data_IF_470365022515
#
_entry.id   IF_470365022515
#
_cell.length_a   1.000
_cell.length_b   1.000
_cell.length_c   1.000
_cell.angle_alpha   90.00
_cell.angle_beta   90.00
_cell.angle_gamma   90.00
#
_symmetry.space_group_name_H-M   'P 1'
#
loop_
_entity.id
_entity.type
_entity.pdbx_description
1 polymer ?
#
# COMPACT_ATOMS: atom_id res chain seq x y z
N UNK A 1 34.37 -16.67 -59.94
CA UNK A 1 33.74 -15.45 -60.03
C UNK A 1 32.86 -15.39 -58.76
N UNK A 2 32.94 -14.98 -57.65
CA UNK A 2 32.53 -13.05 -57.35
C UNK A 2 30.80 -13.03 -57.37
N UNK A 3 30.58 -13.35 -56.27
CA UNK A 3 30.98 -11.84 -55.40
C UNK A 3 30.42 -12.14 -53.68
N UNK A 4 30.74 -11.91 -53.09
CA UNK A 4 30.66 -11.53 -51.34
C UNK A 4 29.96 -10.28 -51.86
N UNK A 5 29.05 -10.06 -51.00
CA UNK A 5 27.82 -8.68 -50.65
C UNK A 5 28.36 -8.25 -49.20
N UNK A 6 28.51 -6.72 -49.25
CA UNK A 6 29.18 -5.88 -48.36
C UNK A 6 28.21 -5.82 -47.00
N UNK A 7 28.17 -6.20 -45.96
CA UNK A 7 27.52 -5.16 -45.16
C UNK A 7 27.97 -3.94 -44.62
N UNK A 8 27.05 -2.96 -45.05
CA UNK A 8 27.59 -1.45 -44.73
C UNK A 8 27.00 -1.02 -43.36
N UNK A 9 28.00 -0.97 -42.22
CA UNK A 9 27.78 -0.60 -41.00
C UNK A 9 27.86 0.74 -41.22
N UNK A 10 26.79 1.45 -41.03
CA UNK A 10 25.95 3.16 -41.15
C UNK A 10 26.13 3.73 -39.70
N UNK A 11 27.18 4.26 -39.43
CA UNK A 11 27.76 5.00 -38.38
C UNK A 11 26.80 6.17 -38.38
N UNK A 12 25.64 6.57 -37.90
CA UNK A 12 25.33 7.84 -37.55
C UNK A 12 25.76 8.31 -36.34
N UNK A 13 26.62 9.32 -36.40
CA UNK A 13 27.21 10.05 -35.34
C UNK A 13 25.90 11.32 -35.24
N UNK A 14 26.05 11.49 -33.97
CA UNK A 14 25.04 12.74 -33.24
C UNK A 14 25.97 13.30 -32.68
N UNK A 15 25.53 14.79 -33.10
CA UNK A 15 27.14 15.78 -32.55
C UNK A 15 25.53 16.34 -31.44
N UNK A 16 26.37 16.86 -30.36
CA UNK A 16 25.50 17.39 -29.10
C UNK A 16 25.50 19.08 -29.56
N UNK A 17 24.30 19.51 -29.77
CA UNK A 17 24.03 20.61 -30.05
C UNK A 17 24.00 21.62 -28.58
N UNK A 18 24.72 22.80 -28.57
CA UNK A 18 24.86 23.32 -27.53
C UNK A 18 23.07 24.43 -27.11
N UNK A 19 23.11 24.60 -26.25
CA UNK A 19 21.84 25.78 -25.92
C UNK A 19 22.49 25.67 -23.97
N UNK A 20 23.10 27.21 -24.67
CA UNK A 20 22.87 28.19 -22.58
C UNK A 20 22.30 27.68 -21.47
N UNK A 21 22.77 28.04 -20.61
CA UNK A 21 22.77 27.51 -19.15
C UNK A 21 21.90 28.64 -18.63
N UNK A 22 21.21 28.48 -17.24
CA UNK A 22 20.83 28.68 -16.13
C UNK A 22 21.72 28.17 -14.87
N UNK A 23 22.67 29.34 -14.48
CA UNK A 23 23.04 28.97 -13.32
C UNK A 23 22.40 28.55 -11.90
N UNK A 24 22.04 27.53 -11.17
CA UNK A 24 21.53 27.54 -10.03
C UNK A 24 22.75 27.04 -9.49
N UNK A 25 22.77 28.20 -8.86
CA UNK A 25 24.21 28.09 -7.75
C UNK A 25 24.25 26.55 -6.22
N UNK A 26 25.70 25.65 -6.61
CA UNK A 26 25.73 24.83 -5.51
C UNK A 26 26.72 25.80 -4.43
N UNK A 27 25.81 25.62 -3.26
CA UNK A 27 26.44 26.07 -1.81
C UNK A 27 26.51 24.80 -1.07
N UNK A 28 27.68 24.67 -1.40
CA UNK A 28 28.30 23.10 -0.21
C UNK A 28 28.24 23.87 1.03
N UNK A 29 27.41 23.01 2.07
CA UNK A 29 27.32 23.08 3.39
C UNK A 29 28.02 21.96 3.82
N UNK A 30 29.74 22.14 4.41
CA UNK A 30 30.18 21.46 5.17
C UNK A 30 29.08 21.31 6.70
N UNK A 31 29.61 20.07 7.37
CA UNK A 31 28.99 20.01 8.22
C UNK A 31 29.76 20.85 9.71
N UNK A 32 29.29 22.15 10.43
CA UNK A 32 29.71 22.89 11.24
C UNK A 32 29.71 21.99 12.67
N UNK A 33 30.49 21.57 13.42
CA UNK A 33 30.65 21.21 14.96
C UNK A 33 29.47 21.84 16.11
N UNK A 34 28.58 20.79 16.92
CA UNK A 34 27.99 21.83 17.60
C UNK A 34 28.73 22.41 18.28
N UNK A 35 28.30 23.94 18.74
CA UNK A 35 29.08 24.33 20.37
C UNK A 35 28.15 23.68 21.98
N UNK A 36 29.08 23.47 23.04
CA UNK A 36 28.24 23.19 24.39
C UNK A 36 26.92 23.90 24.77
N UNK A 37 26.16 23.54 25.35
CA UNK A 37 24.86 23.88 25.66
C UNK A 37 25.38 24.54 27.53
N UNK A 38 25.21 25.58 27.53
CA UNK A 38 25.44 26.63 28.76
C UNK A 38 24.42 26.68 29.56
N UNK A 39 24.05 25.96 30.38
CA UNK A 39 22.52 26.19 31.52
C UNK A 39 22.37 27.43 32.45
N UNK A 40 21.69 29.06 32.28
CA UNK A 40 21.09 29.51 32.73
C UNK A 40 21.27 29.10 34.20
N UNK A 41 21.38 30.13 35.05
CA UNK A 41 21.69 29.81 36.68
C UNK A 41 19.87 30.38 37.08
N UNK A 42 19.69 29.47 38.50
CA UNK A 42 18.81 29.69 39.44
C UNK A 42 18.86 31.01 40.09
N UNK A 43 17.69 31.66 39.86
CA UNK A 43 17.60 33.30 40.45
C UNK A 43 16.30 33.38 41.92
N UNK A 44 17.04 33.45 42.92
CA UNK A 44 15.98 33.40 44.53
C UNK A 44 15.35 34.66 44.51
N UNK A 45 14.38 34.66 45.00
CA UNK A 45 13.44 36.22 44.92
C UNK A 45 12.47 35.98 45.67
N UNK A 46 11.81 36.39 46.98
CA UNK A 46 10.83 36.21 47.77
C UNK A 46 9.76 37.34 47.65
N UNK A 47 8.12 36.75 47.49
CA UNK A 47 7.55 37.30 47.20
C UNK A 47 6.51 36.63 48.41
N UNK A 48 5.65 37.74 48.98
CA UNK A 48 4.98 37.52 49.90
C UNK A 48 3.52 36.60 50.05
N UNK A 49 3.07 36.10 50.77
CA UNK A 49 1.43 35.44 50.41
C UNK A 49 0.02 36.06 50.44
N UNK A 50 -0.45 37.01 49.38
CA UNK A 50 -1.68 37.36 49.33
C UNK A 50 -2.59 36.03 49.57
N UNK A 51 -3.52 36.21 50.98
CA UNK A 51 -4.94 35.50 50.99
C UNK A 51 -5.87 35.82 50.11
N UNK A 52 -6.72 34.91 49.45
CA UNK A 52 -7.60 35.30 49.04
C UNK A 52 -8.94 35.45 49.96
N UNK A 53 -10.11 36.70 49.96
CA UNK A 53 -10.89 36.80 50.89
C UNK A 53 -12.25 35.55 50.58
N UNK A 54 -12.42 34.95 52.52
CA UNK A 54 -13.43 34.18 52.15
C UNK A 54 -14.90 34.87 52.17
N UNK A 55 -15.48 34.48 51.33
CA UNK A 55 -16.68 34.75 50.94
C UNK A 55 -17.81 33.53 51.61
N UNK A 56 -18.86 33.78 52.72
CA UNK A 56 -19.77 33.15 53.33
C UNK A 56 -20.44 31.63 52.50
N UNK A 57 -20.53 31.05 53.35
CA UNK A 57 -21.29 29.39 52.82
C UNK A 57 -22.28 29.45 51.99
N UNK A 58 -22.79 29.80 50.92
CA UNK A 58 -24.26 29.28 50.03
C UNK A 58 -24.55 27.86 50.87
N UNK A 59 -25.81 27.92 51.50
CA UNK A 59 -26.16 26.63 51.41
C UNK A 59 -26.27 25.82 50.27
N UNK A 60 -26.60 24.21 50.67
CA UNK A 60 -26.56 23.09 49.55
C UNK A 60 -27.63 23.36 48.35
N UNK A 61 -27.33 24.00 47.50
CA UNK A 61 -27.93 23.38 46.29
C UNK A 61 -28.61 21.91 45.78
N UNK A 62 -29.64 21.50 45.66
CA UNK A 62 -29.36 20.03 45.00
C UNK A 62 -28.47 20.05 43.96
N UNK A 63 -27.27 18.68 44.18
CA UNK A 63 -26.67 18.76 43.09
C UNK A 63 -26.87 17.85 42.08
N UNK A 64 -27.06 18.63 40.93
CA UNK A 64 -27.28 18.08 39.27
C UNK A 64 -26.48 16.73 39.33
N UNK A 65 -26.88 15.52 38.91
CA UNK A 65 -26.73 14.56 38.44
C UNK A 65 -25.63 14.62 37.67
N UNK A 66 -24.42 14.15 37.71
CA UNK A 66 -23.48 14.54 36.20
C UNK A 66 -24.15 13.65 34.90
N UNK A 67 -23.91 14.60 33.61
CA UNK A 67 -24.49 13.98 32.77
C UNK A 67 -23.68 12.43 32.12
N UNK A 68 -25.17 11.76 32.62
CA UNK A 68 -24.33 10.52 31.79
C UNK A 68 -23.31 9.87 30.39
N UNK A 69 -22.42 10.19 30.65
CA UNK A 69 -21.70 9.84 29.34
C UNK A 69 -22.31 8.77 28.30
N UNK A 70 -22.68 8.86 27.21
CA UNK A 70 -23.37 7.95 26.32
C UNK A 70 -22.19 6.44 26.61
N UNK A 71 -23.00 5.39 26.65
CA UNK A 71 -22.07 4.09 26.67
C UNK A 71 -20.74 4.29 25.90
N UNK A 72 -19.93 3.38 25.60
CA UNK A 72 -19.49 3.12 24.55
C UNK A 72 -20.09 2.31 23.36
N UNK A 73 -19.69 3.17 22.80
CA UNK A 73 -20.11 2.38 21.22
C UNK A 73 -19.17 0.92 21.03
N UNK A 74 -19.54 0.13 21.34
CA UNK A 74 -18.83 -1.25 20.63
C UNK A 74 -19.21 -1.71 19.53
N UNK A 75 -18.62 -1.33 18.75
CA UNK A 75 -18.78 -1.49 16.90
C UNK A 75 -19.06 -3.62 17.06
N UNK A 76 -20.01 -4.17 16.29
CA UNK A 76 -20.02 -5.49 15.97
C UNK A 76 -18.10 -5.98 15.09
N UNK A 77 -17.89 -6.91 15.65
CA UNK A 77 -16.69 -7.71 15.36
C UNK A 77 -16.93 -8.73 14.21
N UNK A 78 -16.08 -8.17 13.08
CA UNK A 78 -16.05 -8.82 11.89
C UNK A 78 -15.88 -10.80 12.18
N UNK A 79 -16.53 -11.07 11.40
CA UNK A 79 -16.40 -12.63 11.25
C UNK A 79 -14.77 -12.51 10.45
N UNK A 80 -14.09 -13.96 10.52
CA UNK A 80 -13.08 -14.55 9.88
C UNK A 80 -13.36 -14.50 8.52
N UNK A 81 -12.62 -14.81 7.45
CA UNK A 81 -11.92 -14.65 6.23
C UNK A 81 -12.03 -16.23 5.72
N UNK A 82 -13.42 -16.79 5.11
CA UNK A 82 -12.57 -18.54 5.46
C UNK A 82 -12.21 -18.93 3.73
N UNK A 83 -11.19 -19.01 3.26
CA UNK A 83 -10.96 -19.27 1.60
C UNK A 83 -11.16 -18.59 1.00
N UNK A 84 -10.80 -19.16 -0.53
CA UNK A 84 -10.47 -18.17 -1.25
C UNK A 84 -11.85 -17.60 -2.13
N UNK A 85 -12.70 -17.82 -1.94
CA UNK A 85 -14.27 -18.13 -2.27
C UNK A 85 -14.58 -16.24 -1.08
N UNK A 86 -14.34 -16.31 0.01
CA UNK A 86 -13.99 -15.16 0.75
C UNK A 86 -13.83 -14.45 0.65
N UNK A 87 -12.92 -14.31 0.23
CA UNK A 87 -11.34 -13.36 -0.03
C UNK A 87 -11.81 -12.82 -0.96
N UNK A 88 -12.38 -13.57 -2.50
CA UNK A 88 -13.03 -12.50 -3.88
C UNK A 88 -13.96 -12.09 -3.36
N UNK A 89 -15.01 -12.44 -2.46
CA UNK A 89 -16.11 -11.74 -2.23
C UNK A 89 -15.59 -10.56 -1.31
N UNK A 90 -14.66 -10.62 -0.36
CA UNK A 90 -14.45 -8.84 0.43
C UNK A 90 -13.66 -7.99 -0.80
N UNK A 91 -12.90 -8.70 -1.84
CA UNK A 91 -12.45 -7.71 -2.69
C UNK A 91 -13.23 -7.11 -3.66
N UNK A 92 -14.34 -7.60 -3.95
CA UNK A 92 -15.95 -7.15 -4.48
C UNK A 92 -16.29 -5.79 -3.65
N UNK A 93 -15.95 -6.08 -2.70
CA UNK A 93 -16.69 -5.43 -2.05
C UNK A 93 -16.13 -3.78 -1.07
N UNK A 94 -14.83 -4.39 -0.58
CA UNK A 94 -13.46 -3.23 -0.54
C UNK A 94 -13.69 -2.64 -2.13
N UNK A 95 -13.60 -3.01 -3.53
CA UNK A 95 -13.88 -2.63 -5.25
C UNK A 95 -14.67 -1.65 -5.10
N UNK A 96 -16.31 -2.30 -4.94
CA UNK A 96 -17.28 -1.04 -5.13
C UNK A 96 -16.80 0.16 -4.00
N UNK A 97 -15.98 -0.06 -2.78
CA UNK A 97 -16.37 0.94 -1.83
C UNK A 97 -15.29 1.92 -2.24
N UNK A 98 -14.05 1.42 -3.12
CA UNK A 98 -13.11 2.40 -3.84
C UNK A 98 -13.56 2.86 -4.77
N UNK A 99 -14.74 2.10 -5.75
CA UNK A 99 -15.17 2.81 -7.06
C UNK A 99 -16.17 4.45 -6.65
N UNK A 100 -16.93 3.96 -5.54
CA UNK A 100 -17.83 4.83 -4.72
C UNK A 100 -17.16 5.86 -4.43
N UNK A 101 -15.57 6.16 -3.82
CA UNK A 101 -14.69 7.65 -3.20
C UNK A 101 -14.11 7.98 -4.38
N UNK A 102 -13.89 7.35 -5.79
CA UNK A 102 -13.81 8.62 -6.84
C UNK A 102 -14.74 9.67 -6.80
N UNK A 103 -13.83 10.73 -7.41
CA UNK A 103 -14.53 11.53 -8.49
C UNK A 103 -15.64 11.07 -9.32
N UNK A 104 -16.24 11.63 -9.54
CA UNK A 104 -17.57 11.70 -10.89
C UNK A 104 -16.60 11.36 -12.32
N UNK A 105 -15.67 12.14 -12.57
CA UNK A 105 -14.86 11.91 -13.37
C UNK A 105 -13.79 10.17 -13.65
N UNK A 106 -13.01 10.35 -12.57
CA UNK A 106 -12.45 8.95 -12.49
C UNK A 106 -13.14 7.86 -12.28
N UNK A 107 -14.48 7.89 -11.50
CA UNK A 107 -15.61 6.78 -11.44
C UNK A 107 -16.16 6.63 -12.70
N UNK A 108 -16.58 7.55 -14.07
CA UNK A 108 -16.49 6.97 -15.41
C UNK A 108 -15.73 6.71 -16.55
N UNK A 109 -14.21 6.87 -15.94
CA UNK A 109 -13.84 5.85 -16.53
C UNK A 109 -13.42 4.45 -16.27
N UNK A 110 -13.62 4.58 -14.85
CA UNK A 110 -13.17 2.91 -14.66
C UNK A 110 -14.49 1.95 -13.81
N UNK A 111 -15.22 2.74 -13.86
CA UNK A 111 -16.89 1.73 -13.34
C UNK A 111 -17.24 0.82 -14.66
N UNK A 112 -17.56 -0.37 -14.31
CA UNK A 112 -17.27 -1.73 -14.96
C UNK A 112 -16.41 -2.06 -15.83
N UNK A 113 -15.11 -1.99 -15.40
CA UNK A 113 -13.82 -2.76 -15.63
C UNK A 113 -14.45 -4.18 -14.85
N UNK A 114 -14.07 -4.94 -15.51
CA UNK A 114 -14.61 -6.23 -14.74
C UNK A 114 -13.22 -6.64 -14.06
N UNK A 115 -13.47 -7.40 -13.07
CA UNK A 115 -12.71 -7.90 -11.96
C UNK A 115 -12.47 -9.28 -12.36
N UNK A 116 -10.95 -10.36 -12.71
CA UNK A 116 -11.03 -11.20 -12.77
C UNK A 116 -9.56 -12.02 -11.61
N UNK A 117 -10.44 -13.39 -11.78
CA UNK A 117 -9.50 -14.30 -10.51
C UNK A 117 -8.57 -14.90 -11.75
N UNK A 118 -7.63 -14.84 -11.20
CA UNK A 118 -5.94 -15.55 -11.93
C UNK A 118 -5.92 -17.03 -10.45
N UNK A 119 -6.07 -18.32 -11.43
CA UNK A 119 -5.60 -19.34 -10.17
C UNK A 119 -4.79 -19.16 -9.96
N UNK A 120 -3.48 -18.66 -10.43
CA UNK A 120 -2.30 -18.94 -10.27
C UNK A 120 -1.67 -18.57 -8.81
N UNK A 121 -0.46 -18.94 -8.22
CA UNK A 121 0.14 -19.10 -6.61
C UNK A 121 0.89 -17.89 -6.98
N UNK A 122 1.10 -16.98 -7.31
CA UNK A 122 2.07 -16.14 -8.16
C UNK A 122 1.14 -14.95 -7.38
N UNK A 123 1.97 -14.29 -6.64
CA UNK A 123 1.78 -12.51 -5.48
C UNK A 123 1.85 -11.75 -6.65
N UNK A 124 0.19 -11.57 -7.00
CA UNK A 124 0.43 -10.18 -8.27
C UNK A 124 -1.12 -9.74 -8.27
N UNK A 125 -0.87 -8.91 -8.61
CA UNK A 125 -2.56 -8.00 -8.82
C UNK A 125 -2.00 -6.88 -10.13
N UNK A 126 -2.69 -6.45 -11.21
CA UNK A 126 -2.76 -5.45 -12.13
C UNK A 126 -3.81 -5.27 -13.01
N UNK A 127 -3.51 -3.92 -13.07
CA UNK A 127 -4.55 -3.39 -14.71
C UNK A 127 -3.97 -3.64 -16.03
N UNK A 128 -4.84 -3.98 -16.81
CA UNK A 128 -4.53 -4.58 -17.93
C UNK A 128 -5.60 -3.99 -19.05
N UNK A 129 -5.47 -4.39 -20.72
CA UNK A 129 -5.95 -4.65 -21.20
C UNK A 129 -5.93 -5.14 -22.02
N UNK A 130 -7.34 -5.90 -22.36
CA UNK A 130 -6.74 -7.31 -23.11
C UNK A 130 -7.08 -7.15 -24.43
N UNK A 131 -7.23 -8.80 -25.64
CA UNK A 131 -6.12 -8.14 -27.07
C UNK A 131 -7.59 -7.22 -27.47
N UNK A 132 -8.62 -6.92 -26.97
CA UNK A 132 -9.88 -6.16 -27.74
C UNK A 132 -9.11 -4.62 -27.43
N UNK A 133 -8.38 -4.61 -26.64
CA UNK A 133 -8.19 -3.50 -25.57
C UNK A 133 -9.20 -2.55 -24.60
N UNK A 134 -9.55 -4.12 -24.62
CA UNK A 134 -10.27 -3.35 -22.93
C UNK A 134 -10.25 -3.61 -22.04
N UNK A 135 -10.37 -2.84 -21.13
CA UNK A 135 -9.45 -2.87 -19.13
C UNK A 135 -9.96 -3.93 -18.72
N UNK A 136 -9.05 -4.32 -18.08
CA UNK A 136 -9.53 -5.24 -16.84
C UNK A 136 -9.04 -4.46 -15.67
N UNK A 137 -9.28 -5.57 -14.34
CA UNK A 137 -8.24 -5.91 -13.23
C UNK A 137 -8.19 -7.38 -12.34
N UNK A 138 -7.29 -7.87 -12.46
CA UNK A 138 -6.24 -8.95 -11.97
C UNK A 138 -6.22 -9.39 -10.71
N UNK A 139 -7.08 -10.11 -10.20
CA UNK A 139 -6.16 -10.70 -8.93
C UNK A 139 -5.72 -11.97 -8.72
N UNK A 140 -4.87 -12.48 -8.83
CA UNK A 140 -4.33 -13.86 -8.63
C UNK A 140 -4.81 -14.52 -7.13
N UNK A 141 -4.54 -16.12 -7.09
CA UNK A 141 -4.66 -16.34 -5.77
C UNK A 141 -3.35 -16.62 -4.72
N UNK A 142 -2.60 -16.02 -5.17
CA UNK A 142 -1.37 -15.47 -4.07
C UNK A 142 -1.55 -14.39 -3.53
N UNK A 143 -1.60 -13.58 -4.74
CA UNK A 143 -2.38 -12.15 -3.98
C UNK A 143 -2.92 -12.06 -2.69
N UNK A 144 -3.97 -13.13 -3.17
CA UNK A 144 -4.99 -13.30 -1.86
C UNK A 144 -4.90 -13.60 -0.94
N UNK A 145 -3.62 -14.52 -1.07
CA UNK A 145 -3.15 -15.79 0.36
C UNK A 145 -2.41 -14.84 0.86
N UNK A 146 -1.26 -14.06 0.29
CA UNK A 146 -0.28 -13.23 1.13
C UNK A 146 -0.87 -12.19 1.66
N UNK A 147 -2.35 -11.33 1.13
CA UNK A 147 -2.82 -10.34 1.80
C UNK A 147 -3.21 -10.92 3.23
N UNK A 148 -3.91 -12.65 2.86
CA UNK A 148 -4.62 -12.94 4.60
C UNK A 148 -3.60 -13.08 5.14
N UNK A 149 -2.29 -13.81 5.08
CA UNK A 149 -1.23 -14.00 5.72
C UNK A 149 -0.48 -12.83 6.53
N UNK A 150 -0.10 -11.44 5.64
CA UNK A 150 -0.02 -10.35 6.29
C UNK A 150 -1.00 -10.27 7.34
N UNK A 151 -2.34 -10.02 6.84
CA UNK A 151 -3.29 -9.76 7.99
C UNK A 151 -3.29 -10.28 9.21
N UNK A 152 -3.83 -11.86 8.84
CA UNK A 152 -3.38 -12.66 10.19
C UNK A 152 -2.30 -12.71 11.20
N UNK A 153 -1.53 -12.28 10.73
CA UNK A 153 -0.02 -12.37 11.58
C UNK A 153 0.01 -10.86 11.98
N UNK A 154 -0.10 -10.00 11.74
CA UNK A 154 -0.47 -8.49 11.88
C UNK A 154 -1.02 -8.23 13.25
N UNK A 155 -2.37 -8.93 12.80
CA UNK A 155 -3.22 -8.37 13.87
C UNK A 155 -3.03 -9.45 14.82
N UNK A 156 -2.04 -10.51 15.02
CA UNK A 156 -1.59 -11.48 16.03
C UNK A 156 -0.59 -10.50 16.80
N UNK A 157 0.76 -9.87 15.73
CA UNK A 157 1.28 -9.35 16.51
C UNK A 157 0.93 -7.78 17.45
N UNK A 158 -0.06 -6.87 16.66
CA UNK A 158 -0.79 -5.76 17.32
C UNK A 158 -1.14 -6.07 18.45
N UNK A 159 -1.96 -7.49 18.59
CA UNK A 159 -2.96 -7.59 20.09
C UNK A 159 -2.46 -8.22 21.15
N UNK A 160 -1.38 -9.12 20.60
CA UNK A 160 -0.41 -9.90 21.69
C UNK A 160 0.68 -9.79 21.77
N UNK A 161 1.38 -8.74 21.25
CA UNK A 161 2.76 -8.52 20.95
C UNK A 161 3.80 -9.81 20.70
N UNK A 162 3.08 -10.64 19.76
CA UNK A 162 3.85 -11.64 19.19
C UNK A 162 4.85 -11.08 17.64
N UNK A 163 5.45 -11.75 17.05
CA UNK A 163 6.53 -11.99 16.28
C UNK A 163 6.26 -12.64 14.78
N UNK A 164 4.74 -13.14 14.72
CA UNK A 164 4.38 -13.91 13.69
C UNK A 164 4.62 -13.47 12.14
N UNK A 165 4.33 -11.98 11.87
CA UNK A 165 4.77 -11.88 10.78
C UNK A 165 6.06 -11.99 10.58
N UNK A 166 7.02 -11.68 11.17
CA UNK A 166 8.62 -12.30 10.97
C UNK A 166 8.72 -13.83 10.75
N UNK A 167 8.04 -14.53 11.38
CA UNK A 167 7.96 -16.07 11.63
C UNK A 167 7.56 -16.40 10.36
N UNK A 168 6.10 -15.62 10.13
CA UNK A 168 5.77 -15.82 8.96
C UNK A 168 6.54 -15.71 7.32
N UNK A 169 6.96 -14.91 7.13
CA UNK A 169 7.48 -14.19 6.05
C UNK A 169 8.84 -15.46 5.90
N UNK A 170 9.79 -15.25 7.47
CA UNK A 170 10.74 -16.67 6.85
C UNK A 170 10.37 -18.14 6.57
N UNK A 171 9.38 -18.43 6.89
CA UNK A 171 8.59 -19.84 6.32
C UNK A 171 8.29 -19.62 4.56
N UNK A 172 7.59 -18.55 4.37
CA UNK A 172 7.12 -18.20 3.23
C UNK A 172 7.54 -18.03 1.75
N UNK A 173 8.71 -16.77 2.83
CA UNK A 173 9.42 -16.34 0.88
C UNK A 173 10.71 -16.70 0.57
N UNK A 174 10.89 -17.88 1.50
CA UNK A 174 12.27 -18.66 0.93
C UNK A 174 11.97 -19.73 0.25
N UNK A 175 10.54 -20.50 0.79
CA UNK A 175 10.03 -21.03 -0.67
C UNK A 175 9.47 -20.31 -2.06
N UNK A 176 8.82 -19.44 -1.70
CA UNK A 176 8.81 -18.54 -3.06
C UNK A 176 9.99 -18.64 -4.41
N UNK A 177 10.66 -17.76 -3.29
CA UNK A 177 12.05 -17.49 -4.30
C UNK A 177 12.84 -19.04 -4.86
N UNK A 178 12.35 -19.84 -4.30
CA UNK A 178 13.27 -21.46 -4.76
C UNK A 178 11.89 -22.14 -5.81
N UNK A 179 10.68 -21.79 -5.94
CA UNK A 179 9.49 -22.07 -6.91
C UNK A 179 8.50 -21.69 -6.86
N UNK A 180 7.95 -21.29 -8.33
CA UNK A 180 7.14 -20.60 -9.07
C UNK A 180 5.53 -21.00 -8.35
N UNK A 181 5.75 -22.54 -7.85
CA UNK A 181 4.36 -23.10 -7.38
C UNK A 181 4.52 -23.22 -5.54
N UNK A 182 5.26 -22.24 -5.53
CA UNK A 182 5.16 -22.34 -3.59
C UNK A 182 4.05 -21.19 -3.71
N UNK A 183 3.41 -21.50 -2.21
CA UNK A 183 2.01 -20.69 -1.63
C UNK A 183 2.41 -19.37 -1.06
N UNK A 184 1.81 -18.23 -0.74
CA UNK A 184 2.24 -17.19 0.24
C UNK A 184 1.19 -17.57 1.63
N UNK A 185 -0.07 -19.01 1.26
CA UNK A 185 -0.82 -19.15 2.26
C UNK A 185 0.01 -19.25 3.78
N UNK A 186 -0.53 -18.81 4.98
CA UNK A 186 -0.36 -18.26 5.93
C UNK A 186 0.09 -20.22 6.33
N UNK A 187 1.33 -20.96 6.54
CA UNK A 187 1.99 -22.07 7.13
C UNK A 187 1.07 -22.33 8.50
N UNK A 188 0.31 -23.27 9.06
CA UNK A 188 0.15 -23.88 10.31
C UNK A 188 1.13 -23.70 11.36
N UNK A 189 0.62 -23.37 12.36
CA UNK A 189 1.85 -23.36 14.10
C UNK A 189 2.49 -21.77 13.67
N UNK A 190 2.27 -21.01 12.86
CA UNK A 190 3.21 -19.53 12.72
C UNK A 190 1.64 -19.27 13.52
N UNK A 191 0.93 -18.94 13.67
CA UNK A 191 -0.15 -18.23 14.92
C UNK A 191 -0.37 -19.37 16.30
N UNK A 192 0.23 -18.84 17.66
CA UNK A 192 -0.37 -19.94 18.18
C UNK A 192 -1.23 -20.03 18.75
N UNK A 193 -1.84 -21.94 18.82
CA UNK A 193 -2.93 -22.01 19.40
C UNK A 193 -4.13 -21.56 19.83
N UNK A 194 -3.14 -21.41 20.66
CA UNK A 194 -4.62 -20.45 21.89
C UNK A 194 -4.98 -19.09 21.69
N UNK A 195 -4.22 -18.33 20.78
CA UNK A 195 -4.47 -17.20 19.83
C UNK A 195 -5.40 -17.58 18.97
N UNK A 196 -4.95 -18.23 17.88
CA UNK A 196 -5.70 -18.94 16.69
C UNK A 196 -7.51 -18.38 16.43
N UNK A 197 -7.71 -18.87 17.82
CA UNK A 197 -9.49 -18.58 18.02
C UNK A 197 -10.16 -17.33 18.06
N UNK A 198 -9.10 -16.27 18.57
CA UNK A 198 -9.58 -15.13 19.24
C UNK A 198 -10.69 -14.32 18.09
N UNK A 199 -11.91 -14.00 18.52
CA UNK A 199 -12.58 -13.25 17.49
C UNK A 199 -12.21 -11.66 17.52
N UNK A 200 -11.33 -11.20 18.21
CA UNK A 200 -11.07 -10.05 17.97
C UNK A 200 -9.53 -9.73 17.35
N UNK A 201 -8.84 -10.79 17.48
CA UNK A 201 -7.97 -11.34 16.55
C UNK A 201 -8.49 -11.49 14.71
N UNK A 202 -9.67 -12.13 14.73
CA UNK A 202 -10.18 -11.87 13.35
C UNK A 202 -10.90 -11.25 12.78
N UNK A 203 -11.64 -10.26 13.53
CA UNK A 203 -12.07 -9.23 13.45
C UNK A 203 -10.60 -7.84 12.55
N UNK A 204 -9.55 -7.78 14.01
CA UNK A 204 -8.78 -7.15 13.29
C UNK A 204 -7.84 -7.64 12.19
N UNK A 205 -7.59 -8.72 12.05
CA UNK A 205 -6.77 -9.18 10.81
C UNK A 205 -8.25 -8.86 9.44
N UNK A 206 -9.36 -9.09 9.34
CA UNK A 206 -10.37 -8.70 8.19
C UNK A 206 -10.20 -6.78 7.89
N UNK A 207 -9.89 -6.37 9.13
CA UNK A 207 -10.12 -5.28 8.81
C UNK A 207 -8.42 -4.70 8.44
N UNK A 208 -6.98 -5.45 8.97
CA UNK A 208 -5.81 -5.22 8.17
C UNK A 208 -6.45 -5.83 6.59
N UNK A 209 -6.88 -7.02 6.24
CA UNK A 209 -7.30 -7.36 5.09
C UNK A 209 -7.67 -6.31 3.96
N UNK A 210 -9.18 -6.25 4.55
CA UNK A 210 -9.43 -4.73 3.69
C UNK A 210 -8.52 -3.55 3.98
N UNK A 211 -7.75 -3.38 4.55
CA UNK A 211 -6.80 -1.96 4.18
C UNK A 211 -5.62 -2.71 3.18
N UNK A 212 -5.22 -3.84 3.09
CA UNK A 212 -4.22 -4.15 2.25
C UNK A 212 -5.03 -4.37 0.48
N UNK A 213 -6.22 -4.89 0.61
CA UNK A 213 -6.50 -4.77 -0.49
C UNK A 213 -7.06 -3.28 -1.32
N UNK A 214 -7.44 -2.77 -0.26
CA UNK A 214 -7.59 -0.89 -0.52
C UNK A 214 -6.61 -0.36 -1.52
N UNK A 215 -5.33 -0.49 -0.62
CA UNK A 215 -4.05 -0.03 -1.13
C UNK A 215 -4.04 -0.52 -2.52
N UNK A 216 -3.72 -1.87 -2.51
CA UNK A 216 -3.48 -2.44 -3.71
C UNK A 216 -4.15 -2.38 -4.94
N UNK A 217 -5.65 -2.44 -4.69
CA UNK A 217 -6.96 -1.69 -5.84
C UNK A 217 -6.72 -0.62 -6.33
N UNK A 218 -6.85 -0.15 -5.29
CA UNK A 218 -6.74 1.51 -5.53
C UNK A 218 -5.45 2.01 -6.25
N UNK A 219 -4.39 1.46 -6.14
CA UNK A 219 -3.27 1.82 -7.08
C UNK A 219 -3.22 1.38 -8.72
N UNK A 220 -4.02 -0.21 -8.57
CA UNK A 220 -4.69 -0.64 -10.17
C UNK A 220 -5.52 0.01 -10.67
N UNK A 221 -6.28 0.24 -9.77
CA UNK A 221 -7.41 1.71 -10.69
C UNK A 221 -6.75 3.15 -10.87
N UNK A 222 -5.91 3.15 -10.33
CA UNK A 222 -4.97 4.79 -10.64
C UNK A 222 -4.36 4.58 -11.58
N UNK A 223 -3.85 3.12 -12.24
CA UNK A 223 -3.20 3.09 -13.46
C UNK A 223 -4.48 3.09 -14.46
N UNK A 224 -6.07 2.67 -14.44
CA UNK A 224 -6.66 2.83 -15.20
C UNK A 224 -6.96 4.51 -15.65
N UNK A 225 -7.59 5.00 -14.39
CA UNK A 225 -7.94 6.02 -14.06
C UNK A 225 -7.30 7.63 -14.71
N UNK A 226 -6.02 7.70 -14.55
CA UNK A 226 -5.04 8.51 -14.70
C UNK A 226 -4.55 8.28 -16.28
N UNK A 227 -4.87 6.48 -17.59
CA UNK A 227 -4.58 6.71 -18.22
C UNK A 227 -2.90 5.94 -18.39
N UNK A 228 -2.17 5.36 -17.36
CA UNK A 228 -1.22 4.31 -17.63
C UNK A 228 -1.00 3.36 -18.39
N UNK A 229 -2.50 2.72 -18.57
CA UNK A 229 -2.84 1.53 -19.17
C UNK A 229 -3.23 2.17 -20.69
N UNK A 230 -3.77 3.14 -20.89
CA UNK A 230 -4.36 3.86 -22.13
C UNK A 230 -5.79 3.21 -22.54
N UNK A 231 -6.29 2.04 -22.14
CA UNK A 231 -7.78 1.31 -22.24
C UNK A 231 -8.97 2.27 -21.43
N UNK A 232 -8.29 2.42 -20.55
CA UNK A 232 -9.84 3.29 -19.88
C UNK A 232 -9.86 4.50 -20.40
N UNK A 233 -8.96 4.86 -21.33
CA UNK A 233 -9.09 6.10 -22.07
C UNK A 233 -9.68 6.83 -23.45
N UNK A 234 -10.01 5.28 -23.66
CA UNK A 234 -9.93 5.01 -25.32
C UNK A 234 -8.79 4.83 -25.90
N UNK A 235 -7.59 5.34 -25.17
CA UNK A 235 -6.53 5.41 -25.83
C UNK A 235 -5.79 4.00 -26.63
N UNK A 236 -5.77 3.74 -27.71
CA UNK A 236 -5.09 2.21 -28.51
C UNK A 236 -4.63 1.34 -27.19
N UNK A 237 -4.76 0.91 -26.19
CA UNK A 237 -3.84 -0.24 -25.63
C UNK A 237 -3.51 -0.91 -26.35
N UNK A 238 -1.77 -1.30 -26.19
CA UNK A 238 -1.53 -1.98 -27.25
C UNK A 238 -1.99 -3.65 -26.84
N UNK A 239 -2.48 -4.53 -27.64
CA UNK A 239 -2.76 -5.94 -28.03
C UNK A 239 -2.93 -6.31 -26.29
N UNK A 240 -3.27 -6.29 -25.37
CA UNK A 240 -2.83 -7.12 -24.51
C UNK A 240 -3.48 -8.41 -24.24
N UNK A 241 -3.52 -9.90 -23.11
CA UNK A 241 -3.42 -11.16 -23.15
C UNK A 241 -5.09 -11.54 -22.92
N UNK A 242 -5.37 -11.99 -23.55
CA UNK A 242 -6.72 -12.40 -22.69
C UNK A 242 -7.09 -13.01 -21.70
N UNK A 243 -8.06 -12.49 -21.12
CA UNK A 243 -8.73 -12.64 -19.99
C UNK A 243 -8.97 -13.69 -19.21
N UNK A 244 -9.26 -14.94 -20.32
CA UNK A 244 -9.39 -15.94 -20.01
C UNK A 244 -8.35 -17.09 -20.01
N UNK A 245 -7.11 -16.87 -20.49
CA UNK A 245 -6.30 -17.46 -20.38
C UNK A 245 -4.81 -16.41 -19.90
N UNK A 246 -5.46 -16.05 -18.58
CA UNK A 246 -4.85 -15.56 -17.63
C UNK A 246 -3.15 -16.88 -17.02
N UNK A 247 -3.10 -17.72 -17.01
CA UNK A 247 -2.15 -18.61 -16.60
C UNK A 247 -0.70 -17.95 -17.03
N UNK A 248 -0.28 -17.04 -17.72
CA UNK A 248 1.00 -16.69 -18.62
C UNK A 248 1.24 -14.81 -18.28
N UNK A 249 0.31 -14.20 -17.42
CA UNK A 249 0.29 -12.91 -18.05
C UNK A 249 1.76 -11.59 -17.41
N UNK A 250 2.63 -12.52 -17.05
CA UNK A 250 3.85 -12.27 -16.78
C UNK A 250 4.73 -11.34 -18.18
N UNK A 251 4.20 -11.89 -19.53
CA UNK A 251 5.41 -11.70 -20.69
C UNK A 251 5.07 -10.45 -21.17
N UNK A 252 3.78 -9.90 -21.12
CA UNK A 252 2.90 -8.42 -22.07
C UNK A 252 2.16 -7.48 -21.04
N UNK A 253 2.65 -7.05 -19.98
CA UNK A 253 2.45 -6.26 -18.88
C UNK A 253 3.16 -5.05 -19.28
N UNK A 254 2.45 -3.36 -19.59
CA UNK A 254 3.53 -2.66 -19.63
C UNK A 254 4.25 -2.04 -18.73
N UNK A 255 5.98 -2.59 -19.34
CA UNK A 255 6.76 -1.33 -18.43
C UNK A 255 5.91 0.08 -18.06
N UNK A 256 5.61 0.05 -16.56
CA UNK A 256 5.13 1.20 -16.42
C UNK A 256 6.41 2.06 -15.74
N UNK A 257 6.71 3.29 -16.80
CA UNK A 257 7.56 3.86 -16.21
C UNK A 257 7.12 4.59 -14.54
N UNK A 258 8.51 4.65 -13.79
CA UNK A 258 8.61 4.98 -12.52
C UNK A 258 7.81 6.44 -11.70
N UNK A 259 7.27 6.93 -13.21
CA UNK A 259 6.65 7.69 -12.66
C UNK A 259 5.09 7.98 -12.58
N UNK A 260 4.44 6.94 -13.37
CA UNK A 260 3.63 6.55 -13.44
C UNK A 260 3.15 5.71 -12.19
N UNK A 261 4.02 4.94 -11.71
CA UNK A 261 4.03 3.78 -10.49
C UNK A 261 3.87 5.18 -8.94
N UNK A 262 4.67 5.93 -9.34
CA UNK A 262 4.33 7.02 -8.05
C UNK A 262 3.06 7.73 -8.21
N UNK A 263 2.40 7.95 -9.31
CA UNK A 263 1.32 8.79 -9.37
C UNK A 263 -0.22 7.80 -9.25
N UNK A 264 0.52 6.32 -9.25
CA UNK A 264 -0.61 5.47 -9.44
C UNK A 264 -0.42 5.40 -7.73
N UNK A 265 0.05 5.27 -6.93
CA UNK A 265 0.53 5.37 -5.38
C UNK A 265 -0.04 6.14 -4.73
N UNK A 266 0.17 7.64 -5.60
CA UNK A 266 -0.35 8.24 -4.50
C UNK A 266 -1.87 8.70 -5.06
N UNK A 267 -2.39 8.36 -5.95
CA UNK A 267 -3.93 8.63 -6.25
C UNK A 267 -4.55 7.36 -5.85
N UNK A 268 -4.12 5.96 -5.70
CA UNK A 268 -4.17 4.57 -4.88
C UNK A 268 -4.30 5.16 -3.70
N UNK A 269 -3.95 5.56 -2.94
CA UNK A 269 -4.00 5.86 -1.61
C UNK A 269 -4.73 6.82 -0.86
N UNK A 270 -4.82 8.37 -1.65
CA UNK A 270 -5.76 9.00 -1.94
C UNK A 270 -7.30 8.21 -1.82
N UNK A 271 -7.84 7.83 -2.90
CA UNK A 271 -8.75 7.07 -2.93
C UNK A 271 -9.32 5.95 -1.99
N UNK A 272 -8.27 4.79 -1.53
CA UNK A 272 -8.04 4.18 0.24
C UNK A 272 -8.37 4.87 1.12
N UNK A 273 -7.61 5.73 1.48
CA UNK A 273 -8.28 6.68 2.59
C UNK A 273 -9.25 7.24 2.50
N UNK A 274 -9.83 7.59 1.70
CA UNK A 274 -11.25 8.78 1.27
C UNK A 274 -12.11 7.26 1.82
N UNK A 275 -12.05 6.16 0.70
CA UNK A 275 -13.05 5.30 1.08
C UNK A 275 -13.13 4.63 2.63
N UNK A 276 -11.99 4.45 3.25
CA UNK A 276 -11.94 4.41 4.77
C UNK A 276 -12.44 5.06 5.54
N UNK A 277 -12.38 6.46 5.60
CA UNK A 277 -12.59 7.14 5.73
C UNK A 277 -14.58 7.07 5.69
N UNK A 278 -14.94 6.88 5.01
CA UNK A 278 -16.31 6.51 4.85
C UNK A 278 -16.64 5.33 5.42
N UNK A 279 -16.14 4.39 5.85
CA UNK A 279 -16.55 3.46 7.05
C UNK A 279 -16.49 3.71 8.50
N UNK A 280 -16.11 5.13 8.87
CA UNK A 280 -16.52 5.20 10.50
C UNK A 280 -18.42 5.79 10.64
N UNK A 281 -18.63 5.48 11.65
CA UNK A 281 -17.31 5.21 12.71
C UNK A 281 -17.02 3.30 13.89
N UNK A 282 -17.33 2.85 12.72
CA UNK A 282 -17.27 1.48 12.62
C UNK A 282 -15.29 0.91 12.66
N UNK A 283 -14.82 1.51 11.84
CA UNK A 283 -13.24 1.53 11.22
C UNK A 283 -13.11 2.32 10.08
N UNK A 284 -11.66 2.77 10.06
CA UNK A 284 -11.26 3.06 8.93
C UNK A 284 -9.80 2.37 8.91
N UNK A 285 -9.47 2.54 7.08
CA UNK A 285 -8.53 2.29 6.85
C UNK A 285 -7.31 2.82 6.95
N UNK A 286 -6.27 2.55 7.39
CA UNK A 286 -4.72 3.59 7.23
C UNK A 286 -4.22 3.00 6.01
N UNK A 287 -2.45 3.79 5.95
CA UNK A 287 -1.64 3.75 5.58
C UNK A 287 -0.83 2.35 5.86
N UNK A 288 -0.89 1.73 6.77
CA UNK A 288 -0.11 0.53 6.72
C UNK A 288 -0.81 -0.38 6.19
N UNK A 289 -2.15 -0.67 5.35
CA UNK A 289 -2.56 -1.32 4.86
C UNK A 289 -1.21 -1.30 3.68
N UNK A 290 -0.86 -0.11 2.97
CA UNK A 290 -0.16 -0.84 1.77
C UNK A 290 1.27 -0.37 2.34
N UNK A 291 1.73 0.17 3.67
CA UNK A 291 3.29 -0.28 4.10
C UNK A 291 3.35 -1.51 4.37
N UNK A 292 2.16 -2.38 4.61
CA UNK A 292 2.72 -4.08 5.04
C UNK A 292 2.55 -4.51 3.46
N UNK A 293 1.91 -4.06 2.63
CA UNK A 293 1.91 -4.94 1.42
C UNK A 293 3.50 -4.97 0.95
N UNK A 294 3.80 -3.59 0.93
CA UNK A 294 5.58 -3.21 0.80
C UNK A 294 6.73 -3.51 1.13
N UNK A 295 6.61 -4.27 2.54
CA UNK A 295 7.29 -4.68 3.50
C UNK A 295 7.26 -5.74 3.21
N UNK A 296 5.98 -6.91 2.96
CA UNK A 296 6.76 -7.94 2.11
C UNK A 296 7.31 -8.57 0.86
N UNK A 297 6.60 -7.56 0.34
CA UNK A 297 7.52 -7.53 -1.50
C UNK A 297 8.84 -6.87 -1.13
N UNK A 298 9.52 -6.10 -0.06
CA UNK A 298 10.82 -5.40 0.31
C UNK A 298 11.80 -6.97 0.83
N UNK A 299 11.18 -7.62 1.89
CA UNK A 299 11.35 -8.68 2.44
C UNK A 299 11.57 -10.15 1.31
N UNK A 300 10.54 -10.29 0.32
CA UNK A 300 10.71 -11.25 -0.98
C UNK A 300 11.87 -10.84 -1.96
N UNK A 301 11.84 -9.45 -1.81
CA UNK A 301 13.72 -9.03 -2.80
C UNK A 301 14.82 -9.41 -2.17
N UNK A 302 14.48 -8.81 -0.79
CA UNK A 302 16.00 -8.66 0.04
C UNK A 302 16.15 -10.58 -0.36
N UNK A 303 15.09 -11.71 -0.11
CA UNK A 303 15.05 -13.32 0.37
C UNK A 303 15.78 -13.56 -0.99
N UNK A 304 14.79 -12.89 -1.85
CA UNK A 304 15.74 -13.25 -3.65
C UNK A 304 17.30 -13.45 -3.75
N UNK A 305 18.07 -12.29 -2.90
CA UNK A 305 19.08 -12.05 -3.03
C UNK A 305 19.32 -10.73 -3.53
N UNK A 306 18.40 -9.97 -4.26
CA UNK A 306 18.00 -8.55 -5.11
C UNK A 306 18.13 -7.27 -4.17
N UNK A 307 18.55 -7.34 -3.03
CA UNK A 307 18.69 -6.17 -2.27
C UNK A 307 19.39 -5.35 -2.74
N UNK A 308 19.90 -4.49 -3.58
CA UNK A 308 20.21 -3.46 -4.23
C UNK A 308 19.47 -2.12 -5.58
N UNK A 309 20.25 -1.40 -5.80
CA UNK A 309 19.67 -0.83 -7.05
C UNK A 309 19.89 -1.46 -8.07
N UNK A 310 20.45 -3.26 -8.15
CA UNK A 310 20.18 -3.83 -9.83
C UNK A 310 19.20 -4.66 -9.48
N UNK A 311 18.10 -4.28 -8.97
CA UNK A 311 16.97 -5.26 -8.75
C UNK A 311 16.08 -5.97 -10.39
N UNK A 312 16.76 -5.37 -11.08
CA UNK A 312 16.18 -5.70 -12.52
C UNK A 312 16.38 -6.65 -13.12
N UNK A 313 16.94 -7.48 -11.92
CA UNK A 313 17.26 -9.30 -12.45
C UNK A 313 16.28 -10.46 -11.63
N UNK A 314 15.67 -9.52 -10.40
CA UNK A 314 14.83 -10.32 -10.06
C UNK A 314 13.69 -11.44 -10.42
N UNK A 315 13.88 -12.97 -10.46
CA UNK A 315 12.61 -13.74 -10.54
C UNK A 315 11.18 -13.34 -10.28
N UNK A 316 11.25 -12.52 -9.12
CA UNK A 316 10.29 -11.94 -8.84
C UNK A 316 8.87 -11.00 -9.82
N UNK A 317 8.33 -11.37 -10.22
CA UNK A 317 7.42 -10.44 -11.35
C UNK A 317 7.13 -9.06 -10.88
N UNK A 318 6.47 -9.07 -9.58
CA UNK A 318 6.29 -7.73 -8.97
C UNK A 318 7.34 -6.63 -9.41
N UNK A 319 8.78 -6.97 -9.00
CA UNK A 319 9.90 -6.08 -9.37
C UNK A 319 10.28 -5.59 -10.91
N UNK A 320 9.66 -6.79 -11.82
CA UNK A 320 9.92 -6.01 -13.50
C UNK A 320 8.99 -5.11 -13.80
N UNK A 321 7.65 -4.86 -13.08
CA UNK A 321 6.57 -4.02 -13.64
C UNK A 321 6.50 -2.92 -12.31
N UNK A 322 6.90 -2.97 -11.30
CA UNK A 322 6.76 -2.14 -10.36
C UNK A 322 8.35 -1.83 -9.43
N UNK A 323 8.58 -0.40 -8.87
CA UNK A 323 9.94 0.21 -8.06
C UNK A 323 9.62 -0.54 -7.18
N UNK A 324 11.22 -0.54 -6.68
CA UNK A 324 11.62 -1.28 -5.42
C UNK A 324 10.76 -0.47 -4.11
N UNK A 325 10.30 -1.99 -3.15
CA UNK A 325 9.64 -1.35 -2.41
C UNK A 325 9.69 -0.99 -1.44
N UNK A 326 10.91 -0.72 -0.84
CA UNK A 326 11.60 0.18 -0.08
C UNK A 326 11.55 1.77 -0.48
N UNK A 327 11.71 2.39 -1.24
CA UNK A 327 11.84 3.40 -1.89
C UNK A 327 10.31 4.01 -1.65
N UNK A 328 9.32 3.00 -1.79
CA UNK A 328 7.71 3.59 -2.20
C UNK A 328 7.69 3.77 -1.04
N UNK A 329 7.61 2.94 0.05
CA UNK A 329 6.75 3.23 1.67
C UNK A 329 7.33 4.56 1.71
N UNK A 330 8.50 5.29 1.82
CA UNK A 330 8.48 6.80 2.61
C UNK A 330 7.48 7.46 1.77
N UNK A 331 7.49 7.32 0.46
CA UNK A 331 6.69 7.97 -0.02
C UNK A 331 4.86 7.85 0.10
N UNK A 332 4.50 6.78 0.50
CA UNK A 332 3.30 6.26 0.45
C UNK A 332 2.84 7.00 1.85
N UNK A 333 3.94 6.96 2.94
CA UNK A 333 3.55 7.77 4.08
C UNK A 333 3.53 9.29 4.71
N UNK A 334 4.56 9.69 2.86
CA UNK A 334 4.46 11.49 2.52
C UNK A 334 2.99 11.82 2.11
N UNK A 335 2.74 11.13 1.32
CA UNK A 335 0.71 10.97 0.52
C UNK A 335 0.16 11.10 2.06
N UNK A 336 0.07 9.78 2.54
CA UNK A 336 -0.75 9.81 3.82
C UNK A 336 -0.91 11.28 4.69
N UNK A 337 0.37 11.29 5.09
CA UNK A 337 0.69 12.73 6.10
C UNK A 337 0.06 13.48 5.56
N UNK A 338 -0.03 13.87 4.14
CA UNK A 338 -0.44 15.12 3.77
C UNK A 338 -2.06 15.06 3.55
N UNK A 339 -2.62 13.97 2.67
CA UNK A 339 -3.66 13.25 3.14
C UNK A 339 -4.66 13.89 4.69
N UNK A 340 -3.99 13.30 5.88
CA UNK A 340 -4.54 13.68 7.09
C UNK A 340 -4.34 15.00 7.39
N UNK A 341 -3.52 15.58 6.69
CA UNK A 341 -3.39 16.74 6.98
C UNK A 341 -4.15 18.24 6.36
N UNK A 342 -4.65 17.59 4.50
CA UNK A 342 -6.21 18.40 4.15
C UNK A 342 -7.38 17.93 4.73
N UNK A 343 -7.37 17.23 5.53
CA UNK A 343 -8.92 16.77 6.58
C UNK A 343 -9.32 16.20 7.85
N UNK A 344 -7.82 17.10 8.50
CA UNK A 344 -7.86 17.09 9.77
C UNK A 344 -9.28 18.46 10.47
#
# INVERSE_FOLDING_TARGET
MRKLGSLVVLLLGLAPALAAGCNASTSGSTPQPQPPGYYPPYGQGPYPPQYPPQYPPQGPGPMQPPPQQPPPQTRPLLPPLVGIQAQQQELRSVLAELLAALSAQNQALVRGIPLVFDPTVEVNAFAGCDEQGAPFLAATVGILEAIDGIAQTRATDELFGTKTYDAYCNAVLPAMVRSDKARATLPQGIIPANLGADPRRWSRAREIYDEVLAFTFGHELAHHYLGHTGCAKGQGGGAGPDPARLGRLLSVVPIFNQAGETASDSAGAYNALDAGRARRPQYEWSENGGVFLLDFFARLEQTAGAGGVLSLLSPTAFLRTHPNPLARIPWLQTVARTWHGQRR
#
